data_IF_109223849518
#
_entry.id   IF_109223849518
#
_cell.length_a   1.000
_cell.length_b   1.000
_cell.length_c   1.000
_cell.angle_alpha   90.00
_cell.angle_beta   90.00
_cell.angle_gamma   90.00
#
_symmetry.space_group_name_H-M   'P 1'
#
loop_
_entity.id
_entity.type
_entity.pdbx_description
1 polymer ?
#
# COMPACT_ATOMS: atom_id res chain seq x y z
N UNK A 1 -48.86 1.60 3.01
CA UNK A 1 -48.57 -0.15 3.28
C UNK A 1 -47.58 -0.47 2.74
N UNK A 2 -46.55 -1.03 3.56
CA UNK A 2 -45.39 -1.18 2.16
C UNK A 2 -45.14 -2.84 1.84
N UNK A 3 -45.74 -2.95 0.39
CA UNK A 3 -45.83 -4.28 -0.27
C UNK A 3 -45.00 -5.43 0.45
N UNK A 4 -44.32 -6.05 1.07
CA UNK A 4 -43.53 -7.07 1.68
C UNK A 4 -43.79 -8.80 1.46
N UNK A 5 -43.70 -8.41 -0.09
CA UNK A 5 -44.33 -10.21 -0.66
C UNK A 5 -43.37 -10.08 -2.30
N UNK A 6 -42.31 -9.50 -2.35
CA UNK A 6 -41.34 -9.70 -3.51
C UNK A 6 -40.30 -10.67 -3.20
N UNK A 7 -40.02 -11.07 -1.82
CA UNK A 7 -38.66 -12.04 -1.69
C UNK A 7 -39.69 -13.55 -1.78
N UNK A 8 -40.87 -13.50 -1.23
CA UNK A 8 -41.81 -14.64 -1.71
C UNK A 8 -42.34 -15.90 -2.24
N UNK A 9 -42.10 -15.27 -3.59
CA UNK A 9 -42.25 -15.80 -4.96
C UNK A 9 -40.97 -16.66 -5.73
N UNK A 10 -40.02 -16.50 -4.80
CA UNK A 10 -38.26 -16.69 -5.48
C UNK A 10 -38.30 -18.41 -5.35
N UNK A 11 -38.86 -18.75 -3.97
CA UNK A 11 -38.70 -19.88 -3.26
C UNK A 11 -39.40 -21.34 -3.72
N UNK A 12 -39.78 -21.97 -4.60
CA UNK A 12 -40.28 -22.70 -5.00
C UNK A 12 -39.08 -24.01 -4.27
N UNK A 13 -39.58 -24.88 -3.60
CA UNK A 13 -39.01 -25.46 -2.52
C UNK A 13 -38.35 -26.40 -2.76
N UNK A 14 -38.36 -26.96 -3.88
CA UNK A 14 -38.17 -28.38 -4.34
C UNK A 14 -36.65 -27.91 -5.22
N UNK A 15 -36.13 -26.90 -5.79
CA UNK A 15 -34.85 -26.87 -6.31
C UNK A 15 -33.87 -26.34 -5.75
N UNK A 16 -34.07 -25.70 -4.32
CA UNK A 16 -33.49 -25.84 -3.61
C UNK A 16 -32.33 -27.11 -2.92
N UNK A 17 -33.21 -28.41 -3.35
CA UNK A 17 -32.01 -29.00 -1.99
C UNK A 17 -30.95 -29.37 -2.37
N UNK A 18 -30.43 -28.77 -4.08
CA UNK A 18 -29.16 -29.21 -4.56
C UNK A 18 -28.13 -28.33 -4.41
N UNK A 19 -28.95 -27.20 -3.88
CA UNK A 19 -27.79 -25.70 -3.56
C UNK A 19 -27.22 -26.58 -1.26
N UNK A 20 -26.44 -27.08 -1.89
CA UNK A 20 -25.47 -27.36 -0.35
C UNK A 20 -25.26 -26.32 0.24
N UNK A 21 -26.50 -25.21 1.24
CA UNK A 21 -26.09 -24.03 1.77
C UNK A 21 -24.99 -24.49 2.71
N UNK A 22 -23.79 -24.91 2.67
CA UNK A 22 -22.78 -24.91 4.08
C UNK A 22 -23.20 -24.02 5.06
N UNK A 23 -23.65 -24.72 6.24
CA UNK A 23 -23.26 -23.92 7.46
C UNK A 23 -22.02 -23.14 7.77
N UNK A 24 -22.34 -22.07 6.89
CA UNK A 24 -20.84 -21.27 7.67
C UNK A 24 -21.18 -20.78 9.34
N UNK A 25 -20.19 -21.26 9.62
CA UNK A 25 -20.27 -21.14 11.26
C UNK A 25 -19.57 -19.68 11.99
N UNK A 26 -19.37 -19.06 12.96
CA UNK A 26 -18.88 -18.05 13.83
C UNK A 26 -17.15 -18.17 13.89
N UNK A 27 -17.17 -19.29 14.28
CA UNK A 27 -15.52 -19.70 13.97
C UNK A 27 -14.67 -19.26 12.70
N UNK A 28 -15.33 -19.96 11.19
CA UNK A 28 -15.12 -19.27 9.76
C UNK A 28 -15.10 -18.05 9.61
N UNK A 29 -16.53 -17.10 10.58
CA UNK A 29 -16.09 -15.57 10.26
C UNK A 29 -14.65 -15.23 11.46
N UNK A 30 -14.43 -15.60 12.21
CA UNK A 30 -13.26 -15.16 12.82
C UNK A 30 -12.40 -15.44 11.92
N UNK A 31 -12.28 -16.88 11.68
CA UNK A 31 -10.37 -17.13 10.96
C UNK A 31 -10.61 -16.61 9.89
N UNK A 32 -11.75 -16.03 8.98
CA UNK A 32 -11.87 -15.63 7.91
C UNK A 32 -11.40 -13.81 7.84
N UNK A 33 -11.74 -12.99 9.13
CA UNK A 33 -11.22 -12.04 9.52
C UNK A 33 -9.83 -11.74 10.00
N UNK A 34 -9.35 -12.59 10.51
CA UNK A 34 -7.93 -12.90 11.01
C UNK A 34 -7.29 -13.17 9.92
N UNK A 35 -7.21 -13.82 9.03
CA UNK A 35 -6.60 -13.83 7.73
C UNK A 35 -6.91 -12.63 6.81
N UNK A 36 -8.07 -12.19 6.43
CA UNK A 36 -7.76 -10.67 6.10
C UNK A 36 -6.87 -9.73 6.43
N UNK A 37 -6.88 -9.23 7.69
CA UNK A 37 -6.12 -8.53 8.93
C UNK A 37 -4.74 -8.55 8.82
N UNK A 38 -3.99 -10.30 8.48
CA UNK A 38 -3.07 -10.55 8.32
C UNK A 38 -2.55 -9.85 6.65
N UNK A 39 -3.52 -10.77 6.23
CA UNK A 39 -3.12 -9.90 4.41
C UNK A 39 -3.07 -8.68 4.60
N UNK A 40 -4.02 -7.91 4.81
CA UNK A 40 -3.56 -6.56 4.74
C UNK A 40 -2.45 -5.67 5.25
N UNK A 41 -2.18 -6.34 6.57
CA UNK A 41 -1.19 -5.76 7.34
C UNK A 41 0.16 -6.05 6.64
N UNK A 42 0.15 -7.60 6.29
CA UNK A 42 1.33 -7.68 5.27
C UNK A 42 1.51 -6.76 3.78
N UNK A 43 0.12 -6.49 3.30
CA UNK A 43 0.98 -5.48 2.03
C UNK A 43 0.79 -4.38 2.28
N UNK A 44 0.32 -3.80 3.07
CA UNK A 44 0.53 -2.42 3.46
C UNK A 44 2.27 -2.00 4.16
N UNK A 45 2.21 -3.02 5.21
CA UNK A 45 3.66 -2.99 5.51
C UNK A 45 4.84 -2.68 4.61
N UNK A 46 4.62 -4.13 2.93
CA UNK A 46 5.50 -4.13 2.27
C UNK A 46 5.34 -2.58 1.14
N UNK A 47 4.30 -2.22 1.06
CA UNK A 47 3.89 -1.30 0.08
C UNK A 47 4.82 0.73 0.84
N UNK A 48 4.36 0.64 1.80
CA UNK A 48 5.03 1.34 3.07
C UNK A 48 6.67 1.98 3.30
N UNK A 49 6.96 0.35 3.15
CA UNK A 49 8.68 -0.11 3.58
C UNK A 49 9.09 -0.17 2.36
N UNK A 50 8.76 -0.21 1.12
CA UNK A 50 9.04 -0.01 0.07
C UNK A 50 9.64 1.37 -0.87
N UNK A 51 7.85 2.05 -0.29
CA UNK A 51 8.09 3.51 -0.78
C UNK A 51 9.03 3.95 -0.12
N UNK A 52 8.96 4.32 1.48
CA UNK A 52 9.49 4.70 2.34
C UNK A 52 11.30 4.58 1.70
N UNK A 53 11.86 3.14 1.80
CA UNK A 53 13.04 3.08 1.31
C UNK A 53 13.56 3.91 -0.13
N UNK A 54 12.75 3.41 -0.90
CA UNK A 54 13.11 3.97 -2.32
C UNK A 54 13.61 5.44 -2.00
N UNK A 55 11.96 6.28 -1.42
CA UNK A 55 12.41 7.84 -1.11
C UNK A 55 13.95 7.75 -0.48
N UNK A 56 13.95 7.55 0.57
CA UNK A 56 14.95 7.44 1.77
C UNK A 56 16.71 7.59 0.78
N UNK A 57 16.56 5.58 0.09
CA UNK A 57 18.10 5.98 -0.69
C UNK A 57 17.97 6.65 -1.70
N UNK A 58 16.97 7.12 -2.28
CA UNK A 58 17.08 7.83 -3.23
C UNK A 58 17.64 9.42 -2.73
N UNK A 59 17.23 9.79 -1.94
CA UNK A 59 17.51 11.05 -1.07
C UNK A 59 18.97 11.02 -0.47
N UNK A 60 19.50 10.19 -0.24
CA UNK A 60 20.70 9.17 0.89
C UNK A 60 21.53 10.02 -0.72
N UNK A 61 21.00 8.88 -1.70
CA UNK A 61 22.10 8.46 -3.04
C UNK A 61 22.23 10.50 -3.98
N UNK A 62 21.53 10.90 -3.57
CA UNK A 62 21.67 12.29 -3.97
C UNK A 62 22.29 13.17 -3.19
N UNK A 63 22.65 13.38 -2.09
CA UNK A 63 23.23 13.54 -0.66
C UNK A 63 24.74 13.47 -1.18
N UNK A 64 24.86 11.74 -1.21
CA UNK A 64 25.88 11.59 -1.25
C UNK A 64 26.90 12.43 -2.34
N UNK A 65 26.29 12.00 -3.53
CA UNK A 65 26.96 12.12 -5.07
C UNK A 65 27.14 14.15 -5.25
N UNK A 66 26.43 14.90 -4.36
CA UNK A 66 26.48 16.05 -3.88
C UNK A 66 28.03 16.44 -3.56
N UNK A 67 27.79 15.70 -2.09
CA UNK A 67 29.03 15.93 -1.36
C UNK A 67 30.21 15.43 -1.96
N UNK A 68 30.62 14.53 -2.96
CA UNK A 68 31.43 14.21 -3.46
C UNK A 68 31.63 15.25 -4.53
N UNK A 69 30.83 15.40 -5.22
CA UNK A 69 30.87 16.90 -6.37
C UNK A 69 31.52 17.85 -5.90
N UNK A 70 30.92 18.57 -4.34
CA UNK A 70 31.91 19.34 -4.21
C UNK A 70 32.97 18.86 -3.65
N UNK A 71 33.13 18.01 -2.95
CA UNK A 71 34.68 18.13 -2.65
C UNK A 71 36.07 18.04 -3.49
N UNK A 72 35.36 17.47 -4.68
CA UNK A 72 35.61 17.47 -6.22
C UNK A 72 36.15 19.18 -6.86
N UNK A 73 35.53 20.24 -6.25
CA UNK A 73 35.62 21.15 -6.54
C UNK A 73 34.54 21.69 -7.68
N UNK A 74 33.92 20.87 -8.12
CA UNK A 74 32.04 21.47 -8.94
C UNK A 74 31.57 22.64 -8.41
N UNK A 75 31.03 23.41 -9.21
CA UNK A 75 30.42 24.36 -9.01
C UNK A 75 29.40 24.54 -7.87
N UNK A 76 28.82 25.31 -7.43
CA UNK A 76 26.75 25.11 -6.89
C UNK A 76 26.50 25.12 -7.62
N UNK A 77 26.27 25.55 -8.59
CA UNK A 77 25.26 25.35 -9.74
C UNK A 77 25.20 24.28 -10.72
N UNK A 78 26.47 23.76 -10.81
CA UNK A 78 26.84 22.44 -11.52
C UNK A 78 26.08 20.95 -10.66
N UNK A 79 26.35 21.19 -9.38
CA UNK A 79 25.93 20.04 -8.55
C UNK A 79 24.37 20.26 -8.47
N UNK A 80 23.81 21.46 -8.39
CA UNK A 80 22.24 21.96 -8.43
C UNK A 80 21.61 21.26 -9.80
N UNK A 81 21.83 21.53 -10.39
CA UNK A 81 21.43 21.29 -12.29
C UNK A 81 21.48 19.26 -11.95
N UNK A 82 22.74 19.02 -11.43
CA UNK A 82 22.83 17.45 -11.55
C UNK A 82 22.14 16.45 -10.61
N UNK A 83 22.38 16.75 -9.52
CA UNK A 83 21.62 15.99 -8.06
C UNK A 83 20.11 16.73 -8.12
N UNK A 84 19.56 18.04 -8.78
CA UNK A 84 18.50 18.28 -8.25
C UNK A 84 18.45 19.61 -6.93
N UNK A 85 19.15 19.33 -6.23
CA UNK A 85 19.21 19.58 -4.76
C UNK A 85 19.05 21.41 -4.69
N UNK A 86 18.53 22.15 -3.67
CA UNK A 86 18.63 23.61 -4.02
C UNK A 86 19.98 24.01 -3.57
N UNK A 87 20.12 24.87 -3.39
CA UNK A 87 21.66 25.80 -3.07
C UNK A 87 21.81 26.19 -1.68
N UNK A 88 20.67 26.11 -1.08
CA UNK A 88 20.58 25.77 0.79
C UNK A 88 21.32 24.39 0.63
N UNK A 89 20.45 23.61 0.33
CA UNK A 89 21.06 22.20 0.52
C UNK A 89 22.11 21.97 0.32
N UNK A 90 22.83 22.00 -0.43
CA UNK A 90 24.34 22.07 -0.85
C UNK A 90 24.86 23.07 -0.24
N UNK A 91 24.74 23.81 0.40
CA UNK A 91 25.67 24.68 1.07
C UNK A 91 25.93 24.04 2.38
N UNK A 92 24.92 23.16 3.46
CA UNK A 92 24.52 22.84 4.14
C UNK A 92 25.40 20.95 4.24
N UNK A 93 25.68 20.76 3.27
CA UNK A 93 26.23 19.52 2.65
C UNK A 93 27.81 19.34 3.09
#
# INVERSE_FOLDING_TARGET
CRNENYLLDYLDKEEFSDMAVLPITAEDFFQDGIAVGKLEGKLEGKLEGKLEGKMEGRKEALSEAARNLKQFGASIETISKATGLSVGEINNL
#
